data_IF_655639386160
#
_entry.id   IF_655639386160
#
_cell.length_a   1.000
_cell.length_b   1.000
_cell.length_c   1.000
_cell.angle_alpha   90.00
_cell.angle_beta   90.00
_cell.angle_gamma   90.00
#
_symmetry.space_group_name_H-M   'P 1'
#
loop_
_entity.id
_entity.type
_entity.pdbx_description
1 polymer ?
#
# COMPACT_ATOMS: atom_id res chain seq x y z
N UNK A 1 -20.37 -15.20 -8.82
CA UNK A 1 -20.64 -14.56 -8.78
C UNK A 1 -19.74 -13.17 -9.05
N UNK A 2 -19.22 -12.73 -10.15
CA UNK A 2 -18.22 -11.88 -9.67
C UNK A 2 -18.99 -10.18 -10.18
N UNK A 3 -18.53 -9.39 -9.12
CA UNK A 3 -18.75 -7.92 -8.94
C UNK A 3 -18.10 -7.17 -9.68
N UNK A 4 -18.38 -6.27 -10.08
CA UNK A 4 -17.21 -4.56 -10.78
C UNK A 4 -17.91 -3.74 -10.03
N UNK A 5 -16.98 -2.70 -9.27
CA UNK A 5 -17.00 -1.35 -8.89
C UNK A 5 -16.29 -0.52 -9.69
N UNK A 6 -17.07 0.54 -10.55
CA UNK A 6 -16.65 1.59 -11.21
C UNK A 6 -16.20 2.42 -10.38
N UNK A 7 -15.01 3.07 -10.43
CA UNK A 7 -14.06 4.45 -9.78
C UNK A 7 -13.98 4.72 -10.92
N UNK A 8 -15.17 6.36 -11.18
CA UNK A 8 -14.36 7.28 -12.76
C UNK A 8 -13.99 7.98 -11.80
N UNK A 9 -12.32 7.63 -12.39
CA UNK A 9 -11.31 8.43 -11.92
C UNK A 9 -11.06 9.52 -11.76
N UNK A 10 -10.42 10.30 -11.58
CA UNK A 10 -9.13 10.98 -11.31
C UNK A 10 -9.04 12.11 -12.50
N UNK A 11 -9.94 12.10 -13.41
CA UNK A 11 -10.23 12.72 -14.81
C UNK A 11 -10.69 14.44 -14.54
N UNK A 12 -11.84 14.22 -13.64
CA UNK A 12 -12.84 15.59 -13.13
C UNK A 12 -13.99 15.31 -13.46
N UNK A 13 -14.75 15.28 -12.71
CA UNK A 13 -16.30 15.85 -12.72
C UNK A 13 -16.63 17.36 -12.79
N UNK A 14 -16.08 18.04 -14.20
CA UNK A 14 -16.03 19.55 -14.75
C UNK A 14 -14.96 20.06 -14.00
N UNK A 15 -14.84 21.17 -13.28
CA UNK A 15 -14.12 22.33 -13.28
C UNK A 15 -12.72 21.68 -12.28
N UNK A 16 -13.17 20.83 -11.28
CA UNK A 16 -11.89 20.06 -10.79
C UNK A 16 -10.77 19.44 -11.54
N UNK A 17 -9.86 20.07 -11.63
CA UNK A 17 -8.50 19.62 -11.42
C UNK A 17 -8.16 18.37 -10.66
N UNK A 18 -8.30 16.95 -10.96
CA UNK A 18 -8.00 16.32 -9.71
C UNK A 18 -6.61 15.59 -9.90
N UNK A 19 -6.01 15.89 -10.85
CA UNK A 19 -4.17 16.34 -10.89
C UNK A 19 -3.62 17.04 -9.93
N UNK A 20 -4.34 18.05 -9.69
CA UNK A 20 -3.96 18.90 -8.85
C UNK A 20 -4.10 18.73 -7.51
N UNK A 21 -5.57 17.64 -7.25
CA UNK A 21 -5.57 17.26 -6.14
C UNK A 21 -4.59 16.42 -5.19
N UNK A 22 -4.25 15.10 -6.36
CA UNK A 22 -3.19 14.72 -5.82
C UNK A 22 -1.56 15.26 -5.96
N UNK A 23 -1.44 16.10 -6.35
CA UNK A 23 0.05 16.99 -6.10
C UNK A 23 -0.10 18.38 -5.45
N UNK A 24 -0.96 18.67 -4.67
CA UNK A 24 -1.33 19.91 -4.41
C UNK A 24 -1.34 20.11 -2.68
N UNK A 25 -2.38 18.99 -2.43
CA UNK A 25 -2.72 18.88 -1.02
C UNK A 25 -1.86 17.87 0.06
N UNK A 26 -2.20 17.45 0.63
CA UNK A 26 -0.74 16.59 2.09
C UNK A 26 -1.30 14.99 1.39
N UNK A 27 -0.45 14.81 0.74
CA UNK A 27 -1.28 13.15 0.03
C UNK A 27 -1.30 12.24 0.93
N UNK A 28 -1.21 12.37 2.05
CA UNK A 28 -1.40 11.32 3.83
C UNK A 28 -2.98 11.76 2.97
N UNK A 29 -4.21 12.81 3.48
CA UNK A 29 -5.05 13.15 3.75
C UNK A 29 -5.82 12.90 2.37
N UNK A 30 -5.33 12.79 1.18
CA UNK A 30 -5.86 12.32 0.11
C UNK A 30 -6.32 10.89 -0.06
N UNK A 31 -5.17 10.15 0.33
CA UNK A 31 -4.97 8.66 0.14
C UNK A 31 -5.92 8.21 1.38
N UNK A 32 -6.40 8.85 2.62
CA UNK A 32 -7.26 8.26 3.63
C UNK A 32 -8.65 8.35 3.37
N UNK A 33 -9.01 9.60 2.77
CA UNK A 33 -10.27 9.85 2.46
C UNK A 33 -10.68 8.72 0.81
N UNK A 34 -9.68 8.45 0.21
CA UNK A 34 -9.81 7.97 -1.12
C UNK A 34 -10.02 6.25 -0.70
N UNK A 35 -9.33 5.88 -0.08
CA UNK A 35 -9.42 4.83 0.76
C UNK A 35 -10.78 4.40 1.57
N UNK A 36 -11.00 5.40 1.84
CA UNK A 36 -12.10 5.57 3.10
C UNK A 36 -13.20 5.14 2.31
N UNK A 37 -13.43 6.26 1.30
CA UNK A 37 -14.47 6.14 0.15
C UNK A 37 -14.95 4.76 -0.63
N UNK A 38 -14.05 3.74 -1.11
CA UNK A 38 -13.73 2.83 -1.64
C UNK A 38 -14.24 2.06 -0.90
N UNK A 39 -13.65 1.63 0.34
CA UNK A 39 -13.92 0.90 1.37
C UNK A 39 -15.92 1.11 2.11
N UNK A 40 -16.35 2.59 2.10
CA UNK A 40 -17.94 2.39 2.19
C UNK A 40 -18.53 1.92 1.28
N UNK A 41 -18.01 1.71 -0.06
CA UNK A 41 -18.98 1.83 -1.23
C UNK A 41 -18.92 0.03 -1.57
N UNK A 42 -17.65 -0.07 -1.76
CA UNK A 42 -17.51 -1.88 -2.50
C UNK A 42 -16.72 -2.63 -1.35
N UNK A 43 -16.29 -2.12 -0.15
CA UNK A 43 -15.63 -2.89 0.95
C UNK A 43 -15.97 -3.88 1.52
N UNK A 44 -17.87 -4.37 1.62
CA UNK A 44 -18.45 -5.09 2.02
C UNK A 44 -18.26 -6.42 1.32
N UNK A 45 -17.68 -6.23 -0.27
CA UNK A 45 -17.25 -7.63 -1.14
C UNK A 45 -16.02 -7.87 -0.90
N UNK A 46 -15.11 -7.36 0.04
CA UNK A 46 -13.85 -7.42 0.21
C UNK A 46 -13.33 -8.21 1.74
N UNK A 47 -14.08 -7.22 2.42
CA UNK A 47 -14.31 -7.71 3.74
C UNK A 47 -14.99 -8.50 4.65
N UNK A 48 -15.48 -9.72 4.67
CA UNK A 48 -16.05 -10.96 5.41
C UNK A 48 -16.45 -10.08 7.01
N UNK A 49 -17.63 -9.59 7.12
CA UNK A 49 -17.77 -9.63 8.31
C UNK A 49 -18.34 -10.60 9.20
N UNK A 50 -17.16 -11.12 10.02
CA UNK A 50 -17.52 -12.25 10.63
C UNK A 50 -17.54 -13.60 9.81
N UNK A 51 -16.80 -14.68 10.68
CA UNK A 51 -16.55 -16.25 9.79
C UNK A 51 -17.75 -16.24 8.84
N UNK A 52 -18.54 -16.15 8.68
CA UNK A 52 -19.59 -16.50 7.65
C UNK A 52 -20.10 -15.59 6.54
N UNK A 53 -19.54 -14.52 6.18
CA UNK A 53 -19.48 -13.61 5.14
C UNK A 53 -18.45 -14.05 4.00
N UNK A 54 -19.20 -14.43 2.92
CA UNK A 54 -18.54 -14.71 1.41
C UNK A 54 -17.80 -13.53 1.00
N UNK A 55 -16.33 -13.92 0.94
CA UNK A 55 -15.56 -12.45 0.65
C UNK A 55 -15.47 -13.12 -1.39
N UNK A 56 -16.10 -11.69 -2.07
CA UNK A 56 -16.14 -11.97 -3.38
C UNK A 56 -14.94 -10.81 -3.95
N UNK A 57 -14.80 -11.65 -5.43
CA UNK A 57 -13.74 -11.28 -6.33
C UNK A 57 -14.33 -10.21 -6.92
N UNK A 58 -13.50 -8.67 -6.68
CA UNK A 58 -13.49 -7.54 -6.97
C UNK A 58 -12.84 -7.31 -8.06
N UNK A 59 -13.74 -6.84 -9.21
CA UNK A 59 -12.68 -6.30 -10.22
C UNK A 59 -12.72 -4.58 -10.24
N UNK A 60 -11.76 -4.35 -10.49
CA UNK A 60 -11.58 -2.59 -10.08
C UNK A 60 -11.24 -2.01 -11.85
N UNK A 61 -12.74 -1.07 -11.99
CA UNK A 61 -12.30 -0.58 -14.17
C UNK A 61 -12.26 0.61 -13.41
N UNK A 62 -11.56 1.29 -14.42
CA UNK A 62 -11.74 2.77 -14.71
C UNK A 62 -12.36 2.98 -15.80
N UNK A 63 -13.35 4.16 -16.01
CA UNK A 63 -14.08 4.58 -17.26
C UNK A 63 -13.60 6.08 -17.27
N UNK A 64 -12.96 6.67 -18.46
CA UNK A 64 -13.02 7.86 -18.76
C UNK A 64 -14.34 8.13 -19.45
N UNK A 65 -14.51 9.65 -18.82
CA UNK A 65 -16.22 10.38 -19.71
C UNK A 65 -15.04 11.36 -20.42
N UNK A 66 -15.60 12.01 -21.44
CA UNK A 66 -15.82 13.30 -22.21
C UNK A 66 -17.29 13.41 -22.03
N UNK A 67 -17.66 14.73 -21.85
CA UNK A 67 -18.38 15.91 -21.58
C UNK A 67 -19.52 15.92 -22.82
N UNK A 68 -18.46 16.01 -23.99
CA UNK A 68 -19.35 16.06 -24.88
C UNK A 68 -20.13 14.96 -25.49
N UNK A 69 -20.03 13.85 -24.77
CA UNK A 69 -21.07 12.79 -24.92
C UNK A 69 -19.93 11.31 -25.45
N UNK A 70 -18.92 11.61 -26.36
CA UNK A 70 -17.91 10.59 -26.60
C UNK A 70 -17.51 9.49 -25.14
N UNK A 71 -18.23 7.96 -25.28
CA UNK A 71 -17.64 7.18 -24.87
C UNK A 71 -15.88 7.32 -24.77
N UNK A 72 -15.35 7.73 -23.91
CA UNK A 72 -13.37 7.48 -23.43
C UNK A 72 -13.25 6.11 -23.35
N UNK A 73 -14.40 5.13 -23.46
CA UNK A 73 -14.21 3.65 -23.41
C UNK A 73 -14.42 3.08 -25.16
N UNK A 74 -12.98 2.89 -25.37
CA UNK A 74 -13.54 2.49 -26.82
C UNK A 74 -14.46 1.20 -27.19
N UNK A 75 -15.33 0.82 -26.51
CA UNK A 75 -16.35 -0.13 -26.64
C UNK A 75 -17.59 -0.33 -27.18
N UNK A 76 -17.77 1.02 -28.09
CA UNK A 76 -18.73 0.87 -28.66
C UNK A 76 -18.19 1.20 -29.92
N UNK A 77 -18.36 0.92 -31.19
CA UNK A 77 -18.14 1.10 -32.56
C UNK A 77 -19.53 2.27 -32.76
N UNK A 78 -19.41 3.40 -32.80
CA UNK A 78 -20.19 4.59 -33.30
C UNK A 78 -19.91 4.71 -34.78
N UNK A 79 -21.12 4.18 -36.01
CA UNK A 79 -20.84 4.66 -37.02
C UNK A 79 -19.87 6.03 -37.96
N UNK A 80 -18.73 5.82 -38.31
CA UNK A 80 -17.80 7.06 -38.81
C UNK A 80 -17.46 7.96 -37.99
N UNK A 81 -16.83 7.53 -36.83
CA UNK A 81 -15.86 8.38 -36.09
C UNK A 81 -14.69 7.60 -35.30
N UNK A 82 -13.97 8.27 -35.74
CA UNK A 82 -12.33 8.05 -35.49
C UNK A 82 -12.70 7.86 -33.73
N UNK A 83 -11.81 6.78 -33.49
CA UNK A 83 -11.58 5.91 -32.09
C UNK A 83 -11.02 7.00 -31.30
N UNK A 84 -11.65 7.64 -30.32
CA UNK A 84 -10.30 8.27 -29.51
C UNK A 84 -10.12 7.53 -28.52
N UNK A 85 -8.66 7.77 -28.35
CA UNK A 85 -8.01 6.78 -27.55
C UNK A 85 -8.08 6.56 -26.29
N UNK A 86 -8.29 5.28 -25.65
CA UNK A 86 -8.76 5.80 -24.33
C UNK A 86 -7.23 5.63 -23.35
N UNK A 87 -7.02 6.96 -23.10
CA UNK A 87 -5.73 7.35 -22.40
C UNK A 87 -5.30 7.33 -21.07
N UNK A 88 -6.48 6.54 -20.53
CA UNK A 88 -6.35 6.19 -18.92
C UNK A 88 -6.35 4.44 -18.89
N UNK A 89 -6.54 3.96 -20.25
CA UNK A 89 -6.69 2.11 -20.56
C UNK A 89 -5.06 1.87 -19.51
N UNK A 90 -5.63 0.86 -19.40
CA UNK A 90 -4.07 -0.30 -19.49
C UNK A 90 -3.32 -0.71 -20.16
N UNK A 91 -3.83 -0.84 -21.83
CA UNK A 91 -3.82 -1.10 -22.84
C UNK A 91 -3.27 0.35 -23.55
N UNK A 92 -2.57 0.23 -24.77
CA UNK A 92 -2.37 0.75 -25.53
C UNK A 92 -3.34 0.80 -26.36
N UNK A 93 -3.81 1.81 -27.89
CA UNK A 93 -4.58 1.84 -28.48
C UNK A 93 -4.89 0.29 -29.72
N UNK A 94 -3.66 -0.36 -29.38
CA UNK A 94 -3.41 -1.95 -30.28
C UNK A 94 -4.56 -2.51 -29.45
N UNK A 95 -4.61 -2.30 -27.88
CA UNK A 95 -4.64 -3.61 -27.37
C UNK A 95 -3.97 -4.37 -26.87
N UNK A 96 -2.69 -4.08 -27.61
CA UNK A 96 -1.67 -5.70 -27.67
C UNK A 96 -0.75 -5.26 -26.95
N UNK A 97 -0.44 -3.96 -26.38
CA UNK A 97 0.44 -3.77 -25.11
C UNK A 97 -0.28 -3.23 -24.59
N UNK A 98 0.94 -3.17 -22.76
CA UNK A 98 0.80 -2.44 -21.50
C UNK A 98 1.49 -1.18 -22.03
N UNK A 99 -0.28 0.50 -21.87
CA UNK A 99 0.75 0.72 -22.10
C UNK A 99 1.89 1.95 -21.33
N UNK A 100 1.91 1.38 -19.91
CA UNK A 100 3.25 1.18 -18.68
C UNK A 100 3.82 0.74 -18.93
N UNK A 101 5.03 0.16 -19.55
CA UNK A 101 5.68 -1.02 -18.98
C UNK A 101 5.92 -1.79 -17.92
N UNK A 102 6.06 -0.73 -17.29
CA UNK A 102 5.98 -1.09 -15.50
C UNK A 102 4.93 -1.70 -14.66
N UNK A 103 3.81 -1.79 -15.54
CA UNK A 103 2.31 -2.08 -14.96
C UNK A 103 2.48 -3.17 -14.13
N UNK A 104 2.85 -3.94 -14.72
CA UNK A 104 2.94 -5.22 -13.96
C UNK A 104 3.98 -5.55 -13.21
N UNK A 105 5.40 -4.86 -13.02
CA UNK A 105 5.60 -4.52 -11.99
C UNK A 105 5.32 -3.91 -10.59
N UNK A 106 4.90 -2.81 -11.49
CA UNK A 106 4.10 -1.64 -10.14
C UNK A 106 3.06 -2.56 -9.17
N UNK A 107 1.87 -3.57 -9.99
CA UNK A 107 1.03 -3.92 -9.67
C UNK A 107 1.32 -5.47 -9.27
N UNK A 108 2.52 -5.71 -9.16
CA UNK A 108 2.70 -7.52 -8.47
C UNK A 108 1.68 -8.15 -7.56
N UNK A 109 0.65 -7.88 -6.49
CA UNK A 109 -0.25 -8.33 -5.65
C UNK A 109 -1.39 -8.19 -6.28
N UNK A 110 -1.81 -7.05 -7.36
CA UNK A 110 -3.15 -7.62 -8.09
C UNK A 110 -2.96 -8.98 -8.97
N UNK A 111 -1.85 -8.85 -9.35
CA UNK A 111 -2.12 -10.49 -10.50
C UNK A 111 -1.68 -11.50 -9.74
N UNK A 112 -1.98 -12.08 -8.60
CA UNK A 112 -1.77 -12.68 -7.84
C UNK A 112 -3.15 -13.20 -7.10
N UNK A 113 -3.22 -14.26 -6.67
CA UNK A 113 -4.22 -14.48 -5.81
C UNK A 113 -3.65 -14.69 -4.65
N UNK A 114 -3.93 -13.29 -3.59
CA UNK A 114 -4.11 -13.22 -2.22
C UNK A 114 -4.29 -13.33 -0.97
N UNK A 115 -5.53 -13.76 -1.18
CA UNK A 115 -6.46 -14.55 0.14
C UNK A 115 -7.27 -15.86 -0.95
N UNK A 116 -7.03 -16.97 0.06
CA UNK A 116 -8.04 -17.83 -0.47
C UNK A 116 -8.90 -18.39 0.81
N UNK A 117 -10.29 -17.97 0.28
CA UNK A 117 -11.35 -18.53 1.35
C UNK A 117 -11.37 -19.77 1.78
N UNK A 118 -11.10 -20.39 1.10
CA UNK A 118 -11.30 -22.24 1.19
C UNK A 118 -9.46 -22.44 2.20
N UNK A 119 -8.82 -21.48 2.37
CA UNK A 119 -7.31 -21.98 2.75
C UNK A 119 -7.71 -21.89 4.56
N UNK A 120 -7.04 -23.20 4.96
CA UNK A 120 -7.24 -23.55 6.58
C UNK A 120 -5.77 -23.00 7.12
N UNK A 121 -4.71 -22.05 6.39
CA UNK A 121 -3.47 -21.61 6.49
C UNK A 121 -4.11 -20.15 7.71
N UNK A 122 -3.05 -19.94 8.39
CA UNK A 122 -2.94 -19.11 9.01
C UNK A 122 -3.32 -17.52 8.69
N UNK A 123 -3.81 -16.55 8.81
CA UNK A 123 -3.49 -15.16 8.03
C UNK A 123 -2.47 -14.47 8.48
N UNK A 124 -1.44 -14.34 7.53
CA UNK A 124 -0.21 -13.78 7.66
C UNK A 124 -0.54 -12.23 6.88
N UNK A 125 0.74 -11.32 6.87
CA UNK A 125 0.81 -10.53 6.20
C UNK A 125 2.02 -10.20 4.92
N UNK A 126 1.74 -9.57 4.43
CA UNK A 126 3.07 -9.35 3.22
C UNK A 126 3.01 -7.72 3.31
N UNK A 127 4.39 -7.40 3.25
CA UNK A 127 4.45 -6.00 4.08
C UNK A 127 5.30 -5.25 2.30
N UNK A 128 4.10 -4.25 2.12
CA UNK A 128 4.02 -3.84 0.64
C UNK A 128 4.09 -2.77 0.42
N UNK A 129 5.31 -1.80 -0.41
CA UNK A 129 5.40 -0.98 -0.51
C UNK A 129 4.75 0.15 -1.92
N UNK A 130 3.82 0.35 -1.76
CA UNK A 130 2.60 1.51 -2.46
C UNK A 130 3.24 1.79 -3.67
N UNK A 131 4.32 2.68 -3.92
CA UNK A 131 5.07 3.64 -4.47
C UNK A 131 5.91 2.93 -5.85
N UNK A 132 6.51 1.65 -5.43
CA UNK A 132 7.69 1.16 -5.95
C UNK A 132 6.78 -0.56 -6.52
N UNK A 133 5.59 -0.79 -5.58
CA UNK A 133 5.31 -1.92 -6.36
C UNK A 133 5.15 -3.32 -6.03
N UNK A 134 6.84 -2.99 -4.87
CA UNK A 134 7.99 -4.42 -4.49
C UNK A 134 7.17 -4.60 -3.06
N UNK A 135 7.75 -5.51 -2.62
CA UNK A 135 7.57 -6.34 -1.27
C UNK A 135 8.95 -6.29 -0.55
N UNK A 136 8.48 -5.99 0.91
CA UNK A 136 9.98 -6.31 1.66
C UNK A 136 10.02 -7.58 2.08
N UNK A 137 11.56 -7.76 1.67
CA UNK A 137 12.48 -8.86 1.84
C UNK A 137 13.44 -8.62 3.13
N UNK A 138 14.64 -10.09 3.27
CA UNK A 138 15.51 -9.88 4.48
C UNK A 138 16.28 -10.53 3.84
N UNK A 139 17.45 -9.55 3.44
CA UNK A 139 19.00 -9.60 3.15
C UNK A 139 19.93 -10.86 3.94
N UNK A 140 20.42 -11.38 3.76
CA UNK A 140 21.90 -11.54 4.52
C UNK A 140 22.09 -11.28 5.96
N UNK A 141 22.30 -10.19 5.98
CA UNK A 141 22.47 -9.31 7.35
C UNK A 141 21.43 -9.31 7.95
N UNK A 142 20.46 -9.74 7.51
CA UNK A 142 19.05 -9.32 8.03
C UNK A 142 18.65 -7.44 8.43
N UNK A 143 19.01 -7.32 7.33
CA UNK A 143 18.35 -5.73 6.60
C UNK A 143 17.14 -5.79 6.27
N UNK A 144 16.18 -4.96 6.15
CA UNK A 144 15.10 -4.91 4.81
C UNK A 144 15.10 -4.50 3.72
N UNK A 145 14.84 -5.31 2.66
CA UNK A 145 14.95 -4.55 1.81
C UNK A 145 14.09 -4.31 0.42
N UNK A 146 13.50 -3.67 -0.42
CA UNK A 146 12.64 -4.32 -1.43
C UNK A 146 12.82 -5.36 -2.75
N UNK A 147 12.00 -6.01 -2.53
CA UNK A 147 12.10 -6.78 -3.78
C UNK A 147 10.66 -7.63 -4.82
N UNK A 148 11.09 -8.32 -5.22
CA UNK A 148 9.75 -9.17 -5.88
C UNK A 148 8.79 -9.77 -4.42
N UNK A 149 7.53 -9.34 -5.03
CA UNK A 149 6.30 -9.93 -4.15
C UNK A 149 6.31 -11.14 -3.85
N UNK A 150 6.93 -12.09 -5.03
CA UNK A 150 7.00 -13.98 -4.71
C UNK A 150 7.73 -14.26 -3.97
N UNK A 151 8.44 -13.47 -2.95
CA UNK A 151 9.40 -13.86 -1.77
C UNK A 151 8.14 -14.41 -0.57
N UNK A 152 8.87 -15.42 0.40
CA UNK A 152 8.58 -16.35 0.78
C UNK A 152 7.88 -15.71 2.80
N UNK A 153 8.54 -14.07 2.51
CA UNK A 153 9.10 -13.35 3.80
C UNK A 153 7.31 -13.27 4.09
N UNK A 154 6.61 -13.34 5.17
CA UNK A 154 5.80 -12.96 5.99
C UNK A 154 5.96 -12.77 7.29
N UNK A 155 4.95 -11.53 7.74
CA UNK A 155 4.90 -10.72 9.14
C UNK A 155 3.51 -11.08 9.68
N UNK A 156 3.43 -11.60 10.86
CA UNK A 156 2.36 -11.45 12.09
C UNK A 156 2.46 -10.23 12.73
N UNK A 157 0.96 -9.06 12.89
CA UNK A 157 0.70 -8.44 12.93
C UNK A 157 0.34 -8.98 14.92
N UNK A 158 0.72 -8.41 16.07
CA UNK A 158 0.40 -8.67 17.14
C UNK A 158 -0.30 -7.10 17.81
N UNK A 159 -1.46 -7.25 17.50
CA UNK A 159 -1.85 -6.51 18.15
C UNK A 159 -2.27 -6.58 19.81
N UNK A 160 -1.26 -5.56 20.40
CA UNK A 160 -0.93 -6.00 21.99
C UNK A 160 -2.02 -4.24 23.10
N UNK A 161 -2.47 -4.79 23.78
CA UNK A 161 -3.16 -3.78 24.56
C UNK A 161 -2.13 -1.84 24.86
N UNK A 162 -0.89 -2.77 24.90
CA UNK A 162 0.23 -1.77 25.37
C UNK A 162 1.49 -1.77 24.13
N UNK A 163 1.62 -2.66 23.45
CA UNK A 163 3.00 -2.97 22.38
C UNK A 163 2.60 -3.90 20.94
N UNK A 164 2.43 -2.76 19.77
CA UNK A 164 2.37 -3.89 18.66
C UNK A 164 3.48 -4.32 17.71
N UNK A 165 3.73 -5.00 17.66
CA UNK A 165 4.83 -6.25 17.42
C UNK A 165 4.15 -6.54 15.22
N UNK A 166 5.34 -6.38 14.70
CA UNK A 166 5.42 -6.78 13.33
C UNK A 166 6.64 -8.08 13.99
N UNK A 167 6.23 -9.38 13.56
CA UNK A 167 7.26 -10.34 13.75
C UNK A 167 6.72 -11.07 12.37
N UNK A 168 8.05 -11.70 12.61
CA UNK A 168 8.79 -12.46 11.09
C UNK A 168 8.53 -13.92 10.83
N UNK A 169 7.36 -14.52 10.22
CA UNK A 169 6.56 -15.60 10.40
C UNK A 169 7.40 -17.33 10.53
N UNK A 170 7.39 -17.89 11.33
CA UNK A 170 7.94 -19.37 11.38
C UNK A 170 9.42 -18.86 12.31
N UNK A 171 9.29 -18.13 12.33
CA UNK A 171 10.56 -17.42 13.93
C UNK A 171 9.73 -16.35 15.07
N UNK A 172 10.52 -16.07 15.64
CA UNK A 172 10.41 -15.73 17.42
C UNK A 172 11.07 -14.20 16.98
N UNK A 173 11.50 -13.73 15.73
CA UNK A 173 12.30 -12.38 15.84
C UNK A 173 11.41 -11.34 14.80
N UNK A 174 11.27 -10.60 15.62
CA UNK A 174 10.69 -9.29 14.95
C UNK A 174 11.38 -7.93 14.61
N UNK A 175 10.39 -7.26 13.65
CA UNK A 175 11.09 -5.69 13.00
C UNK A 175 11.36 -4.70 14.09
N UNK A 176 12.88 -3.93 13.75
CA UNK A 176 13.52 -3.47 14.88
C UNK A 176 13.78 -2.58 14.36
N UNK A 177 13.95 -1.45 14.92
CA UNK A 177 14.72 0.18 14.32
C UNK A 177 15.47 0.23 14.74
N UNK A 178 16.94 0.70 14.62
CA UNK A 178 18.51 0.74 14.66
C UNK A 178 18.76 2.62 15.13
N UNK A 179 17.78 3.27 14.63
CA UNK A 179 18.24 4.70 14.93
C UNK A 179 17.56 5.80 13.44
N UNK A 180 17.31 6.75 13.59
CA UNK A 180 17.40 7.41 12.33
C UNK A 180 18.28 7.41 11.36
N UNK A 181 18.17 7.15 9.93
CA UNK A 181 18.58 7.02 8.85
C UNK A 181 20.09 5.32 8.93
N UNK A 182 19.38 4.27 9.74
CA UNK A 182 20.29 3.10 9.68
C UNK A 182 18.97 2.35 9.38
N UNK A 183 19.08 1.30 8.40
CA UNK A 183 18.80 -0.17 8.54
C UNK A 183 17.69 -0.36 9.20
N UNK A 184 16.74 -0.54 8.55
CA UNK A 184 15.67 -1.48 9.55
C UNK A 184 16.11 -3.12 9.68
N UNK A 185 15.87 -3.50 10.37
CA UNK A 185 16.70 -4.77 10.56
C UNK A 185 15.33 -5.68 11.33
N UNK A 186 15.38 -7.02 11.15
CA UNK A 186 15.34 -8.20 11.67
C UNK A 186 15.63 -8.66 12.78
N UNK A 187 15.12 -8.61 14.56
CA UNK A 187 16.47 -8.94 15.51
C UNK A 187 16.91 -10.43 15.38
N UNK A 188 18.26 -10.11 16.02
CA UNK A 188 19.09 -11.91 15.99
C UNK A 188 18.70 -12.56 16.33
N UNK A 189 17.95 -12.36 17.74
CA UNK A 189 17.15 -13.10 18.86
C UNK A 189 15.81 -12.52 19.35
N UNK A 190 14.87 -13.75 20.20
CA UNK A 190 13.85 -13.40 20.54
C UNK A 190 13.49 -12.77 21.55
N UNK A 191 14.62 -12.14 22.30
CA UNK A 191 14.47 -11.32 23.65
C UNK A 191 14.73 -9.94 23.43
N UNK A 192 14.97 -9.40 22.06
CA UNK A 192 15.17 -8.44 21.45
C UNK A 192 13.49 -8.10 21.09
N UNK A 193 12.55 -9.04 20.81
CA UNK A 193 11.38 -8.63 21.03
C UNK A 193 10.80 -8.44 22.32
N UNK A 194 11.21 -7.88 23.20
CA UNK A 194 10.01 -8.35 24.96
C UNK A 194 9.54 -6.43 24.76
N UNK A 195 8.35 -6.66 25.13
CA UNK A 195 7.31 -5.89 25.14
C UNK A 195 8.05 -3.97 25.57
N UNK A 196 8.97 -4.33 26.67
CA UNK A 196 9.68 -2.95 27.21
C UNK A 196 10.91 -2.23 25.89
N UNK A 197 11.26 -2.90 24.73
CA UNK A 197 12.24 -2.15 23.88
C UNK A 197 11.14 -1.67 23.02
N UNK A 198 11.46 -0.68 22.98
CA UNK A 198 10.51 0.65 22.13
C UNK A 198 10.84 0.58 20.86
N UNK A 199 11.69 0.25 20.51
CA UNK A 199 12.53 -0.30 18.81
C UNK A 199 11.87 -1.31 18.32
N UNK A 200 11.18 -1.76 19.05
CA UNK A 200 10.20 -3.15 18.20
C UNK A 200 8.80 -3.22 18.44
N UNK A 201 8.37 -1.74 18.80
CA UNK A 201 6.96 -1.06 18.73
C UNK A 201 6.85 -0.90 17.65
N UNK A 202 5.75 -1.40 16.87
CA UNK A 202 5.68 -0.66 15.34
C UNK A 202 3.75 -0.21 15.33
N UNK A 203 3.35 1.20 15.01
CA UNK A 203 2.16 1.56 14.95
C UNK A 203 2.14 2.11 13.38
N UNK A 204 0.62 1.78 13.28
CA UNK A 204 0.15 2.91 12.30
C UNK A 204 -0.06 4.41 12.71
N UNK A 205 0.80 5.43 11.99
CA UNK A 205 0.66 6.68 12.82
C UNK A 205 -0.32 7.50 12.05
N UNK A 206 -0.80 7.03 11.04
CA UNK A 206 -1.12 8.20 10.04
C UNK A 206 -2.54 8.16 9.16
N UNK A 207 -3.38 9.04 8.74
CA UNK A 207 -4.76 8.93 8.65
C UNK A 207 -4.95 8.01 7.75
N UNK A 208 -4.32 7.80 6.57
CA UNK A 208 -3.76 6.54 5.66
C UNK A 208 -3.74 5.36 6.44
N UNK A 209 -3.04 5.08 7.56
CA UNK A 209 -2.46 3.72 8.29
C UNK A 209 -1.94 3.83 7.04
N UNK A 210 -0.31 4.27 6.56
CA UNK A 210 0.54 3.63 5.73
C UNK A 210 1.66 4.12 6.47
N UNK A 211 1.89 4.96 7.10
CA UNK A 211 3.39 5.37 8.16
C UNK A 211 3.12 4.34 9.15
N UNK A 212 4.09 3.07 9.41
CA UNK A 212 4.88 2.58 9.89
C UNK A 212 5.67 2.89 11.17
N UNK A 213 5.56 3.28 11.96
CA UNK A 213 6.81 4.09 12.52
C UNK A 213 6.56 3.42 13.98
N UNK A 214 8.01 3.38 14.29
CA UNK A 214 8.61 2.80 15.61
C UNK A 214 9.00 4.32 17.24
N UNK A 215 8.88 4.06 18.17
CA UNK A 215 9.69 5.08 19.14
C UNK A 215 10.76 5.01 18.92
N UNK A 216 11.83 5.82 18.79
CA UNK A 216 13.24 5.88 19.20
C UNK A 216 13.10 7.30 20.36
N UNK A 217 14.66 7.01 20.96
CA UNK A 217 15.16 7.92 21.84
C UNK A 217 16.28 8.72 21.16
N UNK A 218 16.66 10.09 21.34
CA UNK A 218 17.47 10.91 20.77
C UNK A 218 17.92 11.68 21.45
N UNK A 219 18.89 12.63 21.51
CA UNK A 219 19.57 13.45 22.57
C UNK A 219 18.55 14.74 22.87
N UNK A 220 17.44 14.86 21.53
CA UNK A 220 16.58 15.83 22.29
C UNK A 220 15.23 15.23 22.77
N UNK A 221 15.25 14.10 23.04
CA UNK A 221 13.73 13.34 23.48
C UNK A 221 12.91 12.12 22.63
N UNK A 222 11.94 11.79 22.79
CA UNK A 222 11.24 10.93 21.79
C UNK A 222 11.09 10.89 20.64
N UNK A 223 11.84 10.27 19.75
CA UNK A 223 11.34 10.71 18.45
C UNK A 223 10.18 9.69 17.77
N UNK A 224 9.74 9.91 17.00
CA UNK A 224 9.24 8.97 16.46
C UNK A 224 9.75 8.52 14.42
N UNK A 225 10.08 7.11 13.85
CA UNK A 225 10.87 6.79 13.32
C UNK A 225 9.80 5.99 12.02
N UNK A 226 9.50 6.33 10.94
CA UNK A 226 8.95 5.68 10.06
C UNK A 226 9.83 4.90 9.40
N UNK A 227 9.35 3.85 8.68
CA UNK A 227 9.68 3.02 7.26
C UNK A 227 9.94 3.95 6.20
N UNK A 228 11.01 3.87 5.63
CA UNK A 228 11.42 4.57 4.34
C UNK A 228 12.38 3.78 3.81
N UNK A 229 11.79 4.02 2.21
CA UNK A 229 12.35 3.72 1.40
C UNK A 229 13.61 4.38 0.56
N UNK A 230 15.36 4.16 1.19
CA UNK A 230 16.25 5.09 0.67
C UNK A 230 15.75 5.19 -1.19
N UNK A 231 15.94 5.93 -1.23
CA UNK A 231 16.14 6.61 -3.00
C UNK A 231 17.00 5.83 -3.93
N UNK A 232 18.39 5.69 -3.65
CA UNK A 232 19.45 4.98 -4.20
C UNK A 232 19.90 3.58 -4.06
N UNK A 233 19.01 2.89 -3.09
CA UNK A 233 18.77 1.27 -2.92
C UNK A 233 17.62 1.11 -2.77
N UNK A 234 17.66 -0.40 -3.01
CA UNK A 234 16.40 -1.40 -2.23
C UNK A 234 16.75 -1.10 -1.01
N UNK A 235 17.18 -0.54 0.13
CA UNK A 235 17.05 -0.71 1.66
C UNK A 235 16.11 0.15 1.94
N UNK A 236 15.58 -0.64 3.11
CA UNK A 236 14.72 0.32 4.19
C UNK A 236 15.12 0.68 5.14
N UNK A 237 15.48 1.96 5.08
CA UNK A 237 15.86 2.46 6.64
C UNK A 237 14.80 3.13 7.44
N UNK A 238 15.15 4.13 8.74
CA UNK A 238 14.44 4.38 9.52
C UNK A 238 14.65 5.72 9.45
N UNK A 239 13.36 6.63 9.28
CA UNK A 239 14.01 8.17 9.43
C UNK A 239 12.50 8.50 10.04
N UNK A 240 12.89 10.03 10.19
CA UNK A 240 11.92 11.10 10.89
C UNK A 240 10.67 10.73 9.97
N UNK A 241 9.66 10.61 10.41
CA UNK A 241 8.05 10.50 9.59
C UNK A 241 8.05 12.13 9.70
N UNK A 242 7.24 11.81 8.18
CA UNK A 242 6.81 13.30 7.63
C UNK A 242 5.79 13.18 7.75
N UNK A 243 4.30 14.53 7.60
CA UNK A 243 3.30 14.24 6.82
C UNK A 243 2.29 13.16 7.32
N UNK A 244 2.56 13.01 8.97
CA UNK A 244 1.88 12.13 9.77
C UNK A 244 0.49 12.66 10.22
N UNK A 245 0.12 13.30 10.74
CA UNK A 245 -0.50 14.59 11.45
C UNK A 245 -1.74 14.61 10.28
N UNK A 246 -2.73 15.42 10.11
CA UNK A 246 -3.74 15.66 9.75
C UNK A 246 -3.49 17.06 9.73
N UNK A 247 -2.12 17.84 9.35
CA UNK A 247 -1.68 18.90 9.01
C UNK A 247 -1.81 19.51 7.74
N UNK A 248 -2.65 20.11 7.46
CA UNK A 248 -3.28 20.84 5.92
C UNK A 248 -2.03 21.19 5.23
N UNK A 249 -1.10 21.74 6.03
CA UNK A 249 0.48 22.37 5.60
C UNK A 249 1.48 22.08 5.49
N UNK A 250 1.52 20.33 5.41
CA UNK A 250 2.51 19.50 4.99
C UNK A 250 2.64 19.32 3.28
N UNK A 251 3.95 20.05 2.81
CA UNK A 251 4.14 19.85 1.39
C UNK A 251 5.14 18.94 1.33
N UNK A 252 5.51 18.21 2.00
CA UNK A 252 6.53 17.03 1.82
C UNK A 252 5.50 15.98 1.18
N UNK A 253 6.60 14.95 0.81
CA UNK A 253 6.06 13.90 0.05
C UNK A 253 6.27 12.83 0.51
N UNK A 254 5.39 11.99 1.18
CA UNK A 254 5.35 10.92 2.06
C UNK A 254 5.22 9.33 1.89
N UNK A 255 5.24 9.47 0.37
CA UNK A 255 4.85 8.16 0.00
C UNK A 255 6.43 7.04 -0.59
N UNK A 256 7.88 7.68 -0.03
CA UNK A 256 8.52 6.54 0.40
C UNK A 256 8.51 6.06 1.55
N UNK A 257 7.39 6.45 2.52
CA UNK A 257 7.10 5.82 4.01
C UNK A 257 5.99 5.18 3.77
N UNK A 258 5.39 5.14 3.04
CA UNK A 258 4.24 4.28 2.73
C UNK A 258 4.67 2.68 2.64
N UNK A 259 4.15 2.47 3.96
CA UNK A 259 4.21 0.89 3.74
C UNK A 259 2.58 0.01 4.37
N UNK A 260 2.65 -1.14 3.93
CA UNK A 260 1.14 -1.08 4.08
C UNK A 260 1.41 -2.84 4.00
N UNK A 261 0.95 -3.34 5.29
CA UNK A 261 0.37 -4.82 5.68
C UNK A 261 -0.39 -5.44 4.76
N UNK A 262 -0.50 -6.55 3.86
CA UNK A 262 -1.25 -6.73 3.06
C UNK A 262 -1.74 -7.95 3.38
N UNK A 263 -3.01 -8.31 4.12
CA UNK A 263 -3.38 -10.07 4.46
C UNK A 263 -3.42 -10.55 3.05
N UNK A 264 -2.46 -12.34 3.90
CA UNK A 264 -2.40 -13.53 3.07
C UNK A 264 -2.90 -14.55 4.20
N UNK A 265 -3.46 -15.44 3.08
CA UNK A 265 -4.04 -17.21 3.57
C UNK A 265 -3.65 -18.50 2.62
N UNK A 266 -2.37 -17.57 1.61
CA UNK A 266 -2.22 -18.76 0.80
C UNK A 266 -0.56 -18.94 0.65
#
# INVERSE_FOLDING_TARGET
MVFETHLYSWSGIGTLKLRDIWTKQPLNRICANSKRGIDYSAGFLTFGKNNNSSVFPLIFTEFGFDQEGSSEGGYYLREDKVQLEETFGVFDASWEQLRFPNFTEKFQLLQRKIQDPTSNLPTSNILYHPLSGQCVQINSKNELELGSCESKVRWAHKDGAHHDQILLVGTKRCLTSTGEGNPAVVSSSSSDCQSNSKSSSWKHVSLSKLHLASSSMDEHGKQMLCLHKDSNSPRIVTQRCICVDDDSTCLDDPRAQWFQLVPTNV
#
